data_IF_994488066982
#
_entry.id   IF_994488066982
#
_cell.length_a   1.000
_cell.length_b   1.000
_cell.length_c   1.000
_cell.angle_alpha   90.00
_cell.angle_beta   90.00
_cell.angle_gamma   90.00
#
_symmetry.space_group_name_H-M   'P 1'
#
loop_
_entity.id
_entity.type
_entity.pdbx_description
1 polymer ?
#
# COMPACT_ATOMS: atom_id res chain seq x y z
N UNK A 1 14.42 20.00 -74.53
CA UNK A 1 15.26 19.08 -73.13
C UNK A 1 14.48 19.37 -72.11
N UNK A 2 14.39 18.30 -71.11
CA UNK A 2 13.26 18.68 -69.73
C UNK A 2 14.53 18.78 -68.82
N UNK A 3 15.17 19.23 -67.87
CA UNK A 3 15.66 19.43 -66.65
C UNK A 3 14.66 20.20 -65.21
N UNK A 4 14.53 19.14 -64.44
CA UNK A 4 13.69 19.04 -63.32
C UNK A 4 14.35 19.60 -62.21
N UNK A 5 12.99 20.53 -61.37
CA UNK A 5 13.65 21.02 -60.16
C UNK A 5 14.11 19.61 -58.88
N UNK A 6 15.47 20.66 -58.17
CA UNK A 6 15.47 19.92 -56.70
C UNK A 6 15.64 21.23 -55.85
N UNK A 7 14.34 21.11 -55.26
CA UNK A 7 14.09 20.56 -53.75
C UNK A 7 15.45 21.46 -52.81
N UNK A 8 14.72 22.05 -51.75
CA UNK A 8 14.93 22.51 -50.34
C UNK A 8 14.68 22.32 -49.42
N UNK A 9 15.27 21.84 -48.40
CA UNK A 9 15.39 21.76 -47.03
C UNK A 9 15.91 19.92 -46.66
N UNK A 10 16.94 19.57 -45.95
CA UNK A 10 16.86 18.68 -45.50
C UNK A 10 17.63 19.02 -43.76
N UNK A 11 16.68 19.47 -43.13
CA UNK A 11 17.07 19.65 -41.67
C UNK A 11 16.43 18.35 -40.86
N UNK A 12 17.30 17.61 -40.83
CA UNK A 12 17.28 16.19 -40.21
C UNK A 12 17.23 17.10 -38.37
N UNK A 13 15.81 17.04 -37.68
CA UNK A 13 15.00 16.90 -36.46
C UNK A 13 15.25 15.73 -35.59
N UNK A 14 16.73 15.77 -35.35
CA UNK A 14 16.76 14.16 -34.14
C UNK A 14 15.73 14.70 -32.85
N UNK A 15 14.87 13.75 -32.89
CA UNK A 15 13.87 14.04 -31.79
C UNK A 15 14.18 13.11 -30.58
N UNK A 16 15.57 12.50 -30.28
CA UNK A 16 15.72 12.09 -29.07
C UNK A 16 15.03 12.70 -27.93
N UNK A 17 13.76 12.15 -27.23
CA UNK A 17 13.36 12.17 -26.20
C UNK A 17 14.51 11.92 -25.12
N UNK A 18 15.09 13.25 -24.61
CA UNK A 18 15.68 13.13 -22.93
C UNK A 18 15.22 12.35 -22.04
N UNK A 19 16.10 11.36 -21.71
CA UNK A 19 15.79 10.15 -21.28
C UNK A 19 16.17 10.67 -19.92
N UNK A 20 15.41 10.76 -18.85
CA UNK A 20 15.22 11.19 -17.40
C UNK A 20 16.24 10.04 -16.75
N UNK A 21 16.89 10.94 -15.24
CA UNK A 21 17.87 9.57 -14.74
C UNK A 21 17.11 8.48 -13.61
N UNK A 22 15.39 8.05 -14.01
CA UNK A 22 15.11 7.20 -13.60
C UNK A 22 14.60 6.55 -15.05
N UNK A 23 14.86 6.57 -15.84
CA UNK A 23 14.84 6.15 -16.85
C UNK A 23 15.96 5.08 -16.85
N UNK A 24 16.95 4.97 -16.69
CA UNK A 24 18.01 4.13 -16.45
C UNK A 24 18.25 2.94 -15.32
N UNK A 25 17.25 3.18 -14.40
CA UNK A 25 17.15 2.57 -13.42
C UNK A 25 16.21 1.10 -12.94
N UNK A 26 16.05 0.36 -12.19
CA UNK A 26 15.33 -0.84 -12.18
C UNK A 26 14.38 -0.02 -11.99
N UNK A 27 12.76 -1.06 -11.58
CA UNK A 27 11.70 -0.49 -11.43
C UNK A 27 11.70 -0.61 -9.75
N UNK A 28 12.43 -0.90 -9.41
CA UNK A 28 12.54 -0.93 -7.70
C UNK A 28 13.50 0.02 -7.24
N UNK A 29 14.39 0.00 -8.17
CA UNK A 29 15.38 1.53 -7.57
C UNK A 29 14.75 2.94 -8.21
N UNK A 30 14.07 2.92 -8.82
CA UNK A 30 12.86 4.23 -9.70
C UNK A 30 12.10 4.18 -8.55
N UNK A 31 11.41 3.62 -7.88
CA UNK A 31 10.13 2.97 -6.58
C UNK A 31 10.87 3.98 -5.68
N UNK A 32 12.17 3.32 -5.31
CA UNK A 32 12.65 3.45 -3.84
C UNK A 32 13.42 5.11 -4.27
N UNK A 33 13.57 5.45 -5.31
CA UNK A 33 14.41 7.21 -5.14
C UNK A 33 12.95 7.64 -5.54
N UNK A 34 11.98 7.55 -6.03
CA UNK A 34 10.55 8.47 -5.83
C UNK A 34 10.15 8.80 -4.38
N UNK A 35 9.89 7.33 -3.39
CA UNK A 35 9.48 7.63 -2.47
C UNK A 35 10.78 8.32 -1.35
N UNK A 36 11.69 8.24 -1.54
CA UNK A 36 13.43 8.90 -0.75
C UNK A 36 12.83 11.02 -1.10
N UNK A 37 12.09 10.95 -2.23
CA UNK A 37 11.97 12.00 -2.78
C UNK A 37 10.53 13.09 -2.20
N UNK A 38 9.77 12.13 -2.31
CA UNK A 38 8.68 12.44 -1.17
C UNK A 38 8.19 12.29 -0.43
N UNK A 39 9.21 11.45 0.69
CA UNK A 39 9.31 11.82 1.83
C UNK A 39 10.52 13.01 2.55
N UNK A 40 11.33 13.51 1.56
CA UNK A 40 12.17 14.73 2.00
C UNK A 40 11.24 16.01 1.55
N UNK A 41 10.27 15.95 0.25
CA UNK A 41 9.61 16.88 0.53
C UNK A 41 8.58 17.48 1.31
N UNK A 42 8.22 15.81 2.03
CA UNK A 42 7.49 16.26 3.14
C UNK A 42 7.91 16.49 4.25
N UNK A 43 9.30 16.90 4.53
CA UNK A 43 10.36 17.70 5.47
C UNK A 43 10.65 16.11 6.68
N UNK A 44 10.81 14.95 5.85
CA UNK A 44 11.40 13.84 6.78
C UNK A 44 12.48 14.27 6.86
N UNK A 45 13.43 13.63 8.06
CA UNK A 45 14.42 13.72 7.99
C UNK A 45 15.55 12.54 7.72
N UNK A 46 16.58 12.53 7.03
CA UNK A 46 17.19 11.56 5.96
C UNK A 46 17.10 10.06 7.24
N UNK A 47 17.44 10.28 8.53
CA UNK A 47 17.31 8.83 9.24
C UNK A 47 15.73 8.51 9.57
N UNK A 48 14.72 9.17 9.65
CA UNK A 48 13.28 8.78 9.21
C UNK A 48 12.66 8.56 7.91
N UNK A 49 13.78 8.74 6.83
CA UNK A 49 13.37 8.31 5.69
C UNK A 49 13.98 6.97 5.85
N UNK A 50 14.72 6.34 6.13
CA UNK A 50 15.96 5.18 6.16
C UNK A 50 14.36 4.24 6.52
N UNK A 51 14.22 4.55 7.96
CA UNK A 51 13.32 3.84 8.68
C UNK A 51 12.06 3.07 8.10
N UNK A 52 11.60 3.99 7.41
CA UNK A 52 10.47 3.77 6.60
C UNK A 52 10.80 3.35 5.51
N UNK A 53 11.93 3.26 4.76
CA UNK A 53 12.06 2.53 3.74
C UNK A 53 12.21 1.22 3.93
N UNK A 54 12.99 0.96 4.97
CA UNK A 54 12.98 -0.25 5.58
C UNK A 54 12.29 -1.46 5.41
N UNK A 55 11.13 -0.41 6.06
CA UNK A 55 9.78 -1.39 6.24
C UNK A 55 9.80 -2.00 4.56
N UNK A 56 9.80 -1.53 3.74
CA UNK A 56 9.43 -2.12 2.16
C UNK A 56 10.59 -3.05 1.80
N UNK A 57 11.90 -2.56 2.32
CA UNK A 57 13.13 -2.93 1.63
C UNK A 57 13.15 -4.86 2.38
N UNK A 58 13.26 -4.55 3.46
CA UNK A 58 12.92 -5.90 4.34
C UNK A 58 12.05 -6.74 4.14
N UNK A 59 10.82 -6.55 3.49
CA UNK A 59 9.61 -7.21 3.59
C UNK A 59 9.29 -8.78 2.48
N UNK A 60 9.06 -9.33 2.36
CA UNK A 60 9.00 -10.38 1.48
C UNK A 60 8.93 -9.74 0.23
N UNK A 61 9.19 -10.66 -0.86
CA UNK A 61 9.14 -10.22 -2.46
C UNK A 61 8.22 -10.79 -3.12
N UNK A 62 7.33 -10.02 -4.04
CA UNK A 62 5.95 -10.52 -3.99
C UNK A 62 6.63 -12.00 -5.04
N UNK A 63 5.81 -12.84 -5.02
CA UNK A 63 6.01 -13.85 -5.62
C UNK A 63 4.85 -14.76 -6.39
N UNK A 64 4.36 -14.13 -7.50
CA UNK A 64 3.21 -14.80 -8.28
C UNK A 64 3.87 -16.28 -8.43
N UNK A 65 2.24 -16.74 -8.82
CA UNK A 65 2.56 -18.02 -9.60
C UNK A 65 2.34 -17.87 -11.14
N UNK A 66 3.24 -19.18 -12.08
CA UNK A 66 3.52 -18.21 -13.32
C UNK A 66 2.66 -18.23 -14.29
N UNK A 67 1.33 -18.22 -14.05
CA UNK A 67 0.13 -17.42 -15.10
C UNK A 67 -0.25 -16.13 -14.79
N UNK A 68 0.35 -15.63 -13.06
CA UNK A 68 -0.33 -14.30 -12.69
C UNK A 68 0.86 -12.92 -13.23
N UNK A 69 0.37 -11.98 -13.27
CA UNK A 69 1.40 -10.97 -13.26
C UNK A 69 0.09 -9.59 -12.53
N UNK A 70 1.07 -8.56 -12.16
CA UNK A 70 0.31 -7.47 -11.78
C UNK A 70 -0.89 -7.03 -12.80
N UNK A 71 -0.47 -6.55 -14.08
CA UNK A 71 -1.46 -6.24 -14.88
C UNK A 71 -2.45 -7.48 -15.43
N UNK A 72 -2.17 -8.70 -15.49
CA UNK A 72 -3.50 -9.74 -15.57
C UNK A 72 -4.23 -9.28 -14.69
N UNK A 73 -4.23 -9.54 -13.41
CA UNK A 73 -5.02 -9.24 -12.05
C UNK A 73 -5.58 -8.42 -12.43
N UNK A 74 -5.39 -6.55 -12.53
CA UNK A 74 -5.59 -5.21 -12.72
C UNK A 74 -6.81 -5.45 -13.85
N UNK A 75 -5.77 -6.39 -15.01
CA UNK A 75 -7.26 -6.31 -16.41
C UNK A 75 -8.15 -7.09 -15.88
N UNK A 76 -8.49 -7.81 -14.64
CA UNK A 76 -9.22 -8.96 -14.39
C UNK A 76 -10.26 -7.72 -13.61
N UNK A 77 -11.92 -8.09 -13.76
CA UNK A 77 -13.00 -7.39 -13.32
C UNK A 77 -12.84 -7.62 -11.78
N UNK A 78 -13.09 -6.80 -10.45
CA UNK A 78 -12.75 -6.69 -9.21
C UNK A 78 -13.52 -8.27 -8.86
N UNK A 79 -14.88 -8.12 -8.99
CA UNK A 79 -15.26 -9.59 -8.33
C UNK A 79 -14.36 -10.98 -8.98
N UNK A 80 -14.12 -11.09 -10.15
CA UNK A 80 -13.75 -12.03 -11.14
C UNK A 80 -12.16 -12.10 -10.60
N UNK A 81 -11.13 -11.28 -10.11
CA UNK A 81 -9.76 -11.64 -9.70
C UNK A 81 -9.92 -12.84 -8.88
N UNK A 82 -8.41 -13.74 -9.11
CA UNK A 82 -8.15 -14.64 -8.65
C UNK A 82 -8.32 -14.73 -7.00
N UNK A 83 -8.28 -15.82 -6.99
CA UNK A 83 -8.07 -16.20 -5.09
C UNK A 83 -6.53 -16.04 -5.02
N UNK A 84 -6.21 -15.71 -3.73
CA UNK A 84 -4.49 -15.54 -3.24
C UNK A 84 -3.50 -17.24 -3.56
N UNK A 85 -4.06 -18.30 -3.25
CA UNK A 85 -3.75 -18.76 -3.76
C UNK A 85 -3.45 -19.81 -4.88
N UNK A 86 -4.37 -19.30 -5.45
CA UNK A 86 -4.36 -18.99 -7.08
C UNK A 86 -2.86 -18.29 -7.20
N UNK A 87 -2.95 -17.31 -7.55
CA UNK A 87 -2.07 -16.04 -7.56
C UNK A 87 -0.42 -15.94 -7.01
N UNK A 88 -0.19 -16.13 -5.91
CA UNK A 88 0.93 -16.38 -5.70
C UNK A 88 1.19 -17.96 -5.19
N UNK A 89 2.78 -17.75 -4.78
CA UNK A 89 3.37 -19.06 -4.29
C UNK A 89 3.41 -19.10 -3.06
N UNK A 90 3.20 -20.38 -2.46
CA UNK A 90 2.63 -20.79 -0.96
C UNK A 90 3.84 -20.01 0.20
N UNK A 91 4.61 -20.11 -0.48
CA UNK A 91 6.09 -19.55 0.27
C UNK A 91 6.03 -18.15 0.76
N UNK A 92 5.33 -17.30 -0.68
CA UNK A 92 5.18 -15.67 -0.38
C UNK A 92 3.95 -15.79 0.68
N UNK A 93 2.72 -16.35 0.40
CA UNK A 93 1.37 -16.09 0.87
C UNK A 93 2.11 -16.43 2.83
N UNK A 94 2.75 -17.31 3.31
CA UNK A 94 3.38 -17.83 4.67
C UNK A 94 4.20 -16.83 5.14
N UNK A 95 5.19 -16.14 4.14
CA UNK A 95 6.25 -14.76 4.01
C UNK A 95 5.49 -13.71 4.73
N UNK A 96 3.88 -13.70 3.77
CA UNK A 96 3.62 -12.84 4.19
C UNK A 96 2.66 -12.32 5.60
N UNK A 97 1.66 -13.44 5.75
CA UNK A 97 1.62 -13.72 6.68
C UNK A 97 1.96 -13.37 8.21
N UNK A 98 3.15 -14.18 7.53
CA UNK A 98 4.87 -13.81 9.00
C UNK A 98 4.80 -12.65 9.85
N UNK A 99 4.77 -11.47 8.81
CA UNK A 99 4.83 -9.90 9.43
C UNK A 99 4.24 -9.54 10.34
N UNK A 100 2.63 -10.19 10.47
CA UNK A 100 1.54 -9.89 11.56
C UNK A 100 1.55 -10.48 12.29
N UNK A 101 2.23 -11.65 13.09
CA UNK A 101 3.14 -12.79 13.97
C UNK A 101 2.86 -11.54 15.32
N UNK A 102 3.40 -10.56 15.53
CA UNK A 102 3.33 -9.44 16.66
C UNK A 102 1.93 -8.46 16.31
N UNK A 103 0.84 -9.22 16.04
CA UNK A 103 -0.59 -8.42 16.00
C UNK A 103 -0.48 -7.25 14.64
N UNK A 104 -1.44 -6.66 14.39
CA UNK A 104 -2.26 -5.82 13.59
C UNK A 104 -2.65 -4.63 13.17
N UNK A 105 -2.43 -3.55 13.10
CA UNK A 105 -2.86 -2.11 13.74
C UNK A 105 -3.57 -1.62 11.80
N UNK A 106 -4.19 -0.59 12.54
CA UNK A 106 -4.98 0.11 11.33
C UNK A 106 -5.08 1.55 11.98
N UNK A 107 -4.88 2.95 10.99
CA UNK A 107 -5.01 3.77 11.19
C UNK A 107 -6.25 4.77 10.47
N UNK A 108 -7.03 5.29 11.34
CA UNK A 108 -8.55 5.64 10.49
C UNK A 108 -8.92 6.96 11.43
N UNK A 109 -9.89 8.16 10.09
CA UNK A 109 -10.19 9.13 10.53
C UNK A 109 -11.71 8.96 11.69
N UNK A 110 -12.55 7.89 11.54
CA UNK A 110 -13.36 8.06 12.04
C UNK A 110 -13.44 7.13 13.59
N UNK A 111 -13.78 7.15 14.86
CA UNK A 111 -13.78 7.22 15.85
C UNK A 111 -14.74 5.47 15.96
N UNK A 112 -13.82 4.82 16.14
CA UNK A 112 -14.88 3.58 16.67
C UNK A 112 -16.12 3.38 16.95
N UNK A 113 -16.86 2.79 16.68
CA UNK A 113 -18.50 3.03 17.17
C UNK A 113 -18.99 1.76 16.94
N UNK A 114 -19.61 0.99 18.34
CA UNK A 114 -19.95 0.22 18.64
C UNK A 114 -21.10 -0.07 17.68
N UNK A 115 -21.88 0.80 17.37
CA UNK A 115 -23.39 1.04 17.28
C UNK A 115 -23.56 0.94 15.46
N UNK A 116 -22.34 1.10 15.12
CA UNK A 116 -22.39 1.55 13.36
C UNK A 116 -21.81 -0.01 13.01
N UNK A 117 -22.42 -0.39 11.99
CA UNK A 117 -22.27 -1.91 11.45
C UNK A 117 -21.83 -3.28 12.77
N UNK A 118 -23.14 -2.73 13.31
CA UNK A 118 -22.97 -3.95 14.54
C UNK A 118 -21.29 -3.69 15.76
N UNK A 119 -20.62 -2.78 15.29
CA UNK A 119 -19.43 -2.95 15.76
C UNK A 119 -18.14 -3.30 14.82
N UNK A 120 -18.62 -4.08 13.43
CA UNK A 120 -17.93 -4.63 12.70
C UNK A 120 -16.65 -3.57 11.93
N UNK A 121 -15.54 -3.76 12.17
CA UNK A 121 -14.78 -2.53 11.93
C UNK A 121 -14.09 -3.07 9.79
N UNK A 122 -14.69 -2.09 9.09
CA UNK A 122 -14.32 -2.51 7.71
C UNK A 122 -15.49 -1.60 6.81
N UNK A 123 -15.41 -2.69 5.77
CA UNK A 123 -16.21 -2.44 4.90
C UNK A 123 -17.79 -3.49 5.05
N UNK A 124 -18.48 -2.87 3.89
CA UNK A 124 -20.06 -3.70 4.07
C UNK A 124 -19.71 -4.96 4.15
N UNK A 125 -18.74 -5.84 3.53
CA UNK A 125 -18.47 -7.28 3.41
C UNK A 125 -18.07 -7.90 4.44
N UNK A 126 -17.75 -7.12 5.76
CA UNK A 126 -16.92 -7.43 6.83
C UNK A 126 -15.26 -7.00 7.02
N UNK A 127 -14.62 -6.94 5.85
CA UNK A 127 -13.44 -6.95 5.79
C UNK A 127 -12.67 -5.64 5.73
N UNK A 128 -11.64 -5.93 6.37
CA UNK A 128 -10.74 -4.88 6.76
C UNK A 128 -9.45 -5.13 6.54
N UNK A 129 -8.33 -3.29 6.41
CA UNK A 129 -6.98 -3.38 5.89
C UNK A 129 -6.05 -3.15 7.08
N UNK A 130 -4.78 -3.67 7.29
CA UNK A 130 -4.27 -3.72 8.55
C UNK A 130 -2.43 -3.57 7.86
N UNK A 131 -1.77 -2.96 7.67
CA UNK A 131 -0.15 -2.85 8.41
C UNK A 131 -0.12 -4.05 9.88
N UNK A 132 1.31 -4.69 9.76
CA UNK A 132 2.00 -4.87 11.17
C UNK A 132 1.63 -4.09 11.76
N UNK A 133 1.58 -4.41 13.11
CA UNK A 133 1.69 -3.57 14.43
C UNK A 133 3.31 -2.95 14.64
N UNK A 134 4.55 -3.68 14.00
CA UNK A 134 5.63 -3.26 14.00
C UNK A 134 5.66 -2.25 12.87
N UNK A 135 5.57 -2.09 11.90
CA UNK A 135 5.64 -1.26 10.54
C UNK A 135 4.59 -0.16 11.33
N UNK A 136 3.11 -0.22 11.64
CA UNK A 136 2.38 1.10 12.01
C UNK A 136 3.25 1.94 13.50
N UNK A 137 3.91 1.03 14.48
CA UNK A 137 4.93 1.79 15.09
C UNK A 137 5.64 2.70 14.85
N UNK A 138 6.49 2.44 13.62
CA UNK A 138 7.48 3.27 13.11
C UNK A 138 6.88 4.30 12.65
N UNK A 139 5.80 4.24 11.49
CA UNK A 139 4.95 5.05 10.72
C UNK A 139 4.51 6.06 12.35
N UNK A 140 3.91 5.38 13.36
CA UNK A 140 3.22 6.59 13.87
C UNK A 140 4.85 7.44 14.77
N UNK A 141 5.81 6.79 15.24
CA UNK A 141 6.90 7.78 15.64
C UNK A 141 7.21 8.98 14.55
N UNK A 142 7.34 8.35 13.35
CA UNK A 142 7.73 9.09 12.26
C UNK A 142 6.62 10.34 11.84
N UNK A 143 5.25 10.05 12.01
CA UNK A 143 4.53 10.83 11.93
C UNK A 143 4.23 11.71 12.99
N UNK A 144 4.36 11.50 13.85
CA UNK A 144 4.05 12.36 15.15
C UNK A 144 3.38 13.19 15.41
N UNK A 145 1.77 13.01 14.87
CA UNK A 145 0.60 12.97 15.36
C UNK A 145 0.72 14.09 14.04
N UNK A 146 1.51 14.19 13.13
CA UNK A 146 0.36 15.32 11.84
C UNK A 146 -0.21 14.24 10.68
N UNK A 147 -1.30 14.52 10.50
CA UNK A 147 -1.84 13.86 9.61
C UNK A 147 -1.42 14.07 8.13
N UNK A 148 -1.02 15.17 7.70
CA UNK A 148 -0.18 15.05 6.36
C UNK A 148 0.96 14.43 6.13
N UNK A 149 1.95 14.05 7.30
CA UNK A 149 2.29 12.85 7.26
C UNK A 149 1.71 11.58 7.59
N UNK A 150 1.02 11.19 8.15
CA UNK A 150 0.68 10.24 7.86
C UNK A 150 0.03 9.63 6.72
N UNK A 151 -0.68 10.59 5.85
CA UNK A 151 -1.09 11.09 4.48
C UNK A 151 -0.04 10.12 3.34
N UNK A 152 1.22 11.45 3.73
CA UNK A 152 2.42 10.95 3.11
C UNK A 152 3.06 9.10 3.30
N UNK A 153 2.64 8.97 4.01
CA UNK A 153 3.69 7.58 5.00
C UNK A 153 2.95 6.37 4.20
N UNK A 154 1.55 6.72 4.18
CA UNK A 154 0.50 5.37 3.87
C UNK A 154 -0.31 5.83 2.60
N UNK A 155 0.20 6.35 1.86
CA UNK A 155 -0.05 6.30 0.73
C UNK A 155 -1.49 7.03 0.00
N UNK A 156 -1.69 8.08 1.02
CA UNK A 156 -3.26 8.59 0.65
C UNK A 156 -2.85 9.90 0.49
N UNK A 157 -3.73 10.66 -0.50
CA UNK A 157 -3.63 11.80 -1.08
C UNK A 157 -3.87 13.13 0.08
N UNK A 158 -2.91 14.38 0.06
CA UNK A 158 -3.26 15.21 0.92
C UNK A 158 -4.59 15.93 1.20
N UNK A 159 -5.23 15.50 1.96
CA UNK A 159 -6.55 16.14 2.65
C UNK A 159 -7.16 15.14 3.49
N UNK A 160 -7.04 14.12 2.59
CA UNK A 160 -8.00 12.79 2.84
C UNK A 160 -8.27 12.62 4.38
N UNK A 161 -7.36 12.60 5.45
CA UNK A 161 -7.71 12.19 6.72
C UNK A 161 -8.00 13.26 7.38
N UNK A 162 -7.81 14.66 6.81
CA UNK A 162 -8.16 15.86 7.58
C UNK A 162 -7.85 16.49 8.51
N UNK A 163 -8.10 17.25 9.47
CA UNK A 163 -8.09 18.01 10.73
C UNK A 163 -8.11 17.23 12.16
N UNK A 164 -8.98 16.67 11.82
CA UNK A 164 -9.92 15.74 12.93
C UNK A 164 -8.81 15.06 13.55
N UNK A 165 -8.67 13.82 15.23
CA UNK A 165 -8.17 13.51 15.08
C UNK A 165 -8.62 11.88 15.01
N UNK A 166 -6.99 11.39 14.46
CA UNK A 166 -7.11 10.47 13.60
C UNK A 166 -6.73 8.78 14.82
N UNK A 167 -7.88 7.95 14.75
CA UNK A 167 -7.77 6.94 15.80
C UNK A 167 -6.51 5.59 15.00
N UNK A 168 -6.34 4.93 15.85
CA UNK A 168 -5.11 3.67 15.95
C UNK A 168 -5.86 2.67 16.45
N UNK A 169 -6.16 1.44 15.71
CA UNK A 169 -6.93 0.31 16.52
C UNK A 169 -5.79 -0.64 16.23
N UNK A 170 -5.49 -1.35 17.53
CA UNK A 170 -4.59 -2.43 17.34
C UNK A 170 -5.49 -4.11 17.72
N UNK A 171 -5.32 -4.74 16.72
CA UNK A 171 -5.41 -6.37 17.01
C UNK A 171 -4.15 -6.76 17.44
N UNK A 172 -4.67 -7.54 18.55
CA UNK A 172 -3.57 -8.71 19.41
C UNK A 172 -3.22 -9.93 18.42
N UNK A 173 -1.88 -10.20 18.92
CA UNK A 173 -1.62 -11.56 17.92
C UNK A 173 -2.52 -13.04 18.02
N UNK A 174 -3.14 -13.24 19.43
CA UNK A 174 -3.82 -13.77 19.18
C UNK A 174 -5.51 -14.02 18.47
N UNK A 175 -5.82 -12.42 18.35
CA UNK A 175 -6.76 -13.09 17.08
C UNK A 175 -6.55 -12.76 15.80
N UNK A 176 -5.36 -12.00 15.83
CA UNK A 176 -4.52 -12.32 14.40
C UNK A 176 -4.68 -14.08 13.88
N UNK A 177 -4.18 -14.65 14.95
CA UNK A 177 -3.90 -15.82 15.12
C UNK A 177 -5.47 -16.90 14.98
N UNK A 178 -6.57 -16.15 15.39
CA UNK A 178 -7.62 -16.78 15.66
C UNK A 178 -8.66 -16.55 14.18
N UNK A 179 -8.71 -15.10 13.84
CA UNK A 179 -9.44 -15.00 12.79
C UNK A 179 -8.59 -14.94 11.57
N UNK A 180 -7.32 -15.23 11.15
CA UNK A 180 -6.41 -14.88 10.40
C UNK A 180 -6.30 -13.71 9.60
N UNK A 181 -4.87 -13.83 9.29
CA UNK A 181 -4.92 -12.81 7.91
C UNK A 181 -4.22 -13.01 6.33
N UNK A 182 -4.69 -12.69 5.84
CA UNK A 182 -4.53 -12.75 4.21
C UNK A 182 -4.09 -11.51 3.32
N UNK A 183 -3.16 -12.11 1.97
CA UNK A 183 -3.16 -10.99 1.18
C UNK A 183 -4.53 -10.45 0.64
N UNK A 184 -4.62 -8.77 0.26
CA UNK A 184 -5.46 -8.52 -0.05
C UNK A 184 -6.17 -8.91 -1.35
N UNK A 185 -7.07 -9.79 -1.86
CA UNK A 185 -7.50 -10.16 -3.21
C UNK A 185 -7.50 -8.93 -4.24
N UNK A 186 -8.13 -8.27 -4.12
CA UNK A 186 -8.60 -6.81 -4.36
C UNK A 186 -10.26 -7.22 -4.99
N UNK A 187 -10.68 -8.32 -3.81
CA UNK A 187 -12.73 -8.15 -4.22
C UNK A 187 -12.96 -7.92 -2.93
N UNK A 188 -12.43 -7.16 -1.95
CA UNK A 188 -12.93 -6.59 -0.77
C UNK A 188 -13.34 -5.66 -0.85
N UNK A 189 -14.56 -4.78 -0.31
CA UNK A 189 -15.24 -3.89 -0.69
C UNK A 189 -14.58 -2.95 -0.49
N UNK A 190 -13.53 -2.21 0.25
CA UNK A 190 -12.57 -1.32 0.67
C UNK A 190 -11.65 -1.29 -0.49
N UNK A 191 -11.55 -2.31 -1.04
CA UNK A 191 -10.42 -2.49 -2.38
C UNK A 191 -11.34 -1.22 -3.37
N UNK A 192 -9.88 -0.44 -3.66
CA UNK A 192 -10.28 0.03 -4.93
C UNK A 192 -9.28 0.67 -6.36
N UNK A 193 -9.62 1.86 -6.97
CA UNK A 193 -8.71 2.21 -7.45
C UNK A 193 -6.99 2.31 -7.50
N UNK A 194 -6.63 2.33 -6.42
CA UNK A 194 -5.19 2.64 -5.75
C UNK A 194 -5.00 1.10 -5.58
N UNK A 195 -5.82 0.06 -4.93
CA UNK A 195 -5.21 -1.04 -4.86
C UNK A 195 -4.42 -1.67 -6.14
N UNK A 196 -3.45 -2.50 -5.31
CA UNK A 196 -2.53 -3.29 -6.20
C UNK A 196 -2.35 -4.37 -5.71
N UNK A 197 -2.19 -5.66 -6.38
CA UNK A 197 -1.81 -6.88 -6.57
C UNK A 197 -0.07 -6.79 -5.57
N UNK A 198 -0.27 -7.95 -4.59
CA UNK A 198 0.73 -7.98 -4.08
C UNK A 198 0.61 -7.81 -2.39
N UNK A 199 0.20 -7.71 -1.87
CA UNK A 199 -0.26 -7.27 0.04
C UNK A 199 0.82 -5.99 0.14
N UNK A 200 0.63 -4.88 -0.47
CA UNK A 200 1.45 -3.79 -0.46
C UNK A 200 0.25 -2.75 -1.31
N UNK A 201 0.60 -1.49 0.07
CA UNK A 201 -0.02 -0.15 -0.33
C UNK A 201 0.66 0.17 -1.65
N UNK A 202 0.13 1.25 -1.84
CA UNK A 202 0.56 2.11 -3.52
C UNK A 202 -0.32 3.38 -3.68
N UNK A 203 0.71 4.43 -3.15
CA UNK A 203 2.25 4.19 -3.56
C UNK A 203 3.36 3.81 -2.88
N UNK A 204 2.33 3.88 -1.61
CA UNK A 204 3.83 3.32 0.09
C UNK A 204 4.56 2.12 -0.55
N UNK A 205 4.14 1.49 -0.73
CA UNK A 205 4.80 0.11 -0.62
C UNK A 205 4.86 -0.75 0.81
N UNK A 206 4.11 0.00 1.74
CA UNK A 206 4.30 -0.94 2.42
C UNK A 206 3.60 -2.13 2.92
N UNK A 207 3.62 -2.82 3.55
CA UNK A 207 3.27 -4.53 3.40
C UNK A 207 1.10 -4.53 4.10
N UNK A 208 0.64 -5.01 3.39
CA UNK A 208 -0.79 -4.42 3.93
C UNK A 208 -1.61 -6.11 3.89
N UNK A 209 -2.31 -6.13 5.33
CA UNK A 209 -3.09 -7.61 5.06
C UNK A 209 -4.74 -7.15 5.26
N UNK A 210 -5.12 -8.52 5.08
CA UNK A 210 -6.75 -8.44 5.43
C UNK A 210 -7.29 -9.11 6.22
N UNK A 211 -8.27 -9.19 7.11
CA UNK A 211 -8.97 -9.87 8.10
C UNK A 211 -10.33 -9.27 7.68
N UNK A 212 -11.14 -10.46 8.20
CA UNK A 212 -12.81 -10.69 8.18
C UNK A 212 -13.33 -10.75 9.69
N UNK A 213 -14.43 -9.79 10.11
CA UNK A 213 -15.25 -9.85 10.94
C UNK A 213 -14.48 -9.27 11.89
N UNK A 214 -13.63 -8.76 12.13
CA UNK A 214 -13.06 -7.69 13.17
C UNK A 214 -13.90 -7.18 13.88
N UNK A 215 -14.42 -6.92 15.44
CA UNK A 215 -15.54 -6.55 15.84
C UNK A 215 -15.24 -5.85 16.93
N UNK A 216 -15.15 -4.66 17.25
CA UNK A 216 -15.42 -3.96 18.80
C UNK A 216 -16.00 -4.25 19.67
N UNK A 217 -17.17 -4.83 19.79
CA UNK A 217 -18.49 -5.37 20.33
C UNK A 217 -17.50 -7.13 20.83
N UNK A 218 -16.63 -7.69 19.78
CA UNK A 218 -16.13 -9.00 20.74
C UNK A 218 -14.99 -8.74 21.28
N UNK A 219 -14.30 -7.44 20.90
CA UNK A 219 -13.10 -6.66 21.87
C UNK A 219 -11.96 -7.42 20.97
N UNK A 220 -12.07 -7.69 19.89
CA UNK A 220 -10.68 -8.11 18.92
C UNK A 220 -9.93 -6.95 19.12
N UNK A 221 -10.12 -5.60 19.29
CA UNK A 221 -9.36 -4.22 19.05
C UNK A 221 -9.32 -3.53 20.07
N UNK A 222 -7.76 -3.00 20.15
CA UNK A 222 -8.20 -1.73 21.31
C UNK A 222 -7.84 -0.95 20.29
N UNK A 223 -8.56 0.92 21.06
CA UNK A 223 -8.11 2.06 20.41
C UNK A 223 -7.74 2.69 20.80
N UNK A 224 -7.04 4.11 20.50
CA UNK A 224 -6.86 5.54 20.94
C UNK A 224 -6.47 6.41 20.08
N UNK A 225 -6.35 7.50 20.34
CA UNK A 225 -6.67 8.90 19.27
C UNK A 225 -4.93 9.10 19.40
N UNK A 226 -4.28 9.07 18.26
CA UNK A 226 -2.92 9.55 17.89
C UNK A 226 -2.05 10.61 17.44
N UNK A 227 -3.38 11.55 17.46
CA UNK A 227 -2.39 13.03 17.29
C UNK A 227 -3.29 14.36 18.06
#
# INVERSE_FOLDING_TARGET
MHFSSKHVDDVVESGAKARTFIDGMSAGDAQRYSQWNKYAEAGLSPEDRVRVLEISEKAPKVEYQPDYSPDRILGTPKNDRPSVENTYSPDYIEAHRQQFENGATRFQKFKPDPNYQEGIIGGKDGTSFWLSKDHADVIQDVAKGDNRLYETLLGFDEGYLGDNPLYRLDVAPEVVSEKGISIPSGREDGANGWWRPGGRTYPGDMPEGVMDGISIKEGDVTWNAVN
#
